data_IF_567835809003
#
_entry.id   IF_567835809003
#
_cell.length_a   1.000
_cell.length_b   1.000
_cell.length_c   1.000
_cell.angle_alpha   90.00
_cell.angle_beta   90.00
_cell.angle_gamma   90.00
#
_symmetry.space_group_name_H-M   'P 1'
#
loop_
_entity.id
_entity.type
_entity.pdbx_description
1 polymer ?
#
# COMPACT_ATOMS: atom_id res chain seq x y z
N UNK A 1 23.87 4.60 -14.02
CA UNK A 1 23.37 4.15 -13.67
C UNK A 1 23.75 3.59 -12.73
N UNK A 2 23.50 3.86 -13.16
CA UNK A 2 23.25 3.03 -12.20
C UNK A 2 23.20 2.82 -11.98
N UNK A 3 22.91 2.76 -11.51
CA UNK A 3 23.07 2.25 -10.76
C UNK A 3 23.35 1.53 -9.94
N UNK A 4 22.88 1.45 -9.93
CA UNK A 4 23.23 1.13 -9.36
C UNK A 4 23.45 0.44 -8.48
N UNK A 5 23.27 0.35 -8.32
CA UNK A 5 23.46 0.11 -8.12
C UNK A 5 23.54 -1.07 -7.29
N UNK A 6 23.86 -1.20 -7.29
CA UNK A 6 23.95 -2.22 -7.27
C UNK A 6 23.74 -2.91 -7.25
N UNK A 7 23.67 -2.85 -7.15
CA UNK A 7 23.32 -3.59 -7.34
C UNK A 7 22.71 -5.01 -6.39
N UNK A 8 22.60 -5.44 -5.29
CA UNK A 8 22.87 -6.62 -5.53
C UNK A 8 20.93 -7.31 -5.50
N UNK A 9 20.01 -6.75 -5.57
CA UNK A 9 18.79 -6.69 -6.16
C UNK A 9 18.68 -7.62 -7.33
N UNK A 10 17.88 -8.39 -7.24
CA UNK A 10 17.72 -9.94 -8.94
C UNK A 10 16.83 -8.52 -9.76
N UNK A 11 17.15 -8.88 -10.77
CA UNK A 11 16.00 -8.19 -11.54
C UNK A 11 14.80 -8.17 -11.43
N UNK A 12 14.07 -9.54 -10.60
CA UNK A 12 12.78 -10.00 -10.72
C UNK A 12 12.23 -9.25 -9.68
N UNK A 13 13.57 -8.90 -8.46
CA UNK A 13 12.54 -7.82 -7.78
C UNK A 13 12.43 -6.49 -8.22
N UNK A 14 13.60 -5.88 -8.72
CA UNK A 14 13.37 -4.49 -9.40
C UNK A 14 12.25 -4.57 -10.19
N UNK A 15 11.79 -5.36 -11.01
CA UNK A 15 10.58 -5.19 -11.99
C UNK A 15 9.34 -4.90 -11.38
N UNK A 16 8.98 -4.95 -10.03
CA UNK A 16 7.68 -5.13 -9.35
C UNK A 16 7.55 -3.74 -8.47
N UNK A 17 8.74 -2.86 -8.61
CA UNK A 17 8.54 -1.50 -7.52
C UNK A 17 8.19 -0.52 -9.04
N UNK A 18 7.00 0.24 -8.48
CA UNK A 18 6.71 1.25 -9.15
C UNK A 18 6.49 2.42 -8.73
N UNK A 19 6.51 3.64 -9.35
CA UNK A 19 6.00 4.88 -8.75
C UNK A 19 4.87 4.66 -8.79
N UNK A 20 3.78 5.41 -7.84
CA UNK A 20 2.68 5.78 -7.65
C UNK A 20 2.27 7.17 -7.03
N UNK A 21 0.64 7.40 -7.33
CA UNK A 21 0.06 8.20 -6.97
C UNK A 21 -0.96 7.80 -6.58
N UNK A 22 -1.33 8.41 -5.30
CA UNK A 22 -2.32 8.17 -4.45
C UNK A 22 -3.63 9.23 -4.89
N UNK A 23 -4.65 8.61 -5.30
CA UNK A 23 -5.97 8.62 -5.67
C UNK A 23 -6.71 9.12 -4.31
N UNK A 24 -6.77 8.10 -3.69
CA UNK A 24 -7.93 7.69 -2.29
C UNK A 24 -7.33 6.86 -1.47
N UNK A 25 -7.68 7.95 -0.08
CA UNK A 25 -7.88 6.02 0.84
C UNK A 25 -8.72 5.54 1.33
N UNK A 26 -9.17 4.48 0.60
CA UNK A 26 -10.53 3.83 1.18
C UNK A 26 -10.72 3.37 2.19
N UNK A 27 -9.73 2.32 3.02
CA UNK A 27 -9.53 1.51 4.44
C UNK A 27 -8.01 1.88 4.80
N UNK A 28 -8.07 1.55 6.13
CA UNK A 28 -6.87 1.26 6.47
C UNK A 28 -5.67 0.61 5.95
N UNK A 29 -6.65 -0.48 4.77
CA UNK A 29 -5.72 -1.55 3.96
C UNK A 29 -6.31 -1.59 2.62
N UNK A 30 -6.23 -0.07 2.08
CA UNK A 30 -7.07 -0.20 0.92
C UNK A 30 -6.58 1.04 0.42
N UNK A 31 -6.38 1.51 -0.78
CA UNK A 31 -5.97 2.44 -1.22
C UNK A 31 -6.38 2.07 -2.87
N UNK A 32 -6.55 3.35 -3.48
CA UNK A 32 -7.23 3.66 -4.72
C UNK A 32 -5.65 4.57 -5.35
N UNK A 33 -4.92 4.05 -6.12
CA UNK A 33 -3.77 4.56 -6.98
C UNK A 33 -3.42 5.03 -8.16
N UNK A 34 -2.74 5.47 -9.20
CA UNK A 34 -2.61 5.02 -10.69
C UNK A 34 -0.98 4.94 -10.27
N UNK A 35 -0.62 3.84 -10.89
CA UNK A 35 0.72 3.65 -11.26
C UNK A 35 1.33 4.09 -12.43
N UNK A 36 2.89 4.57 -12.27
CA UNK A 36 3.02 5.08 -13.35
C UNK A 36 4.04 3.65 -14.17
N UNK A 37 3.53 3.23 -15.39
CA UNK A 37 4.10 2.49 -16.49
C UNK A 37 5.09 2.65 -17.03
N UNK A 38 5.69 3.86 -17.37
CA UNK A 38 6.31 4.34 -17.98
C UNK A 38 6.04 5.23 -19.46
N UNK A 39 6.53 5.93 -20.61
CA UNK A 39 6.15 6.07 -21.44
C UNK A 39 4.44 7.19 -21.20
N UNK A 40 4.52 7.58 -20.13
CA UNK A 40 3.47 8.71 -19.74
C UNK A 40 2.07 7.45 -19.85
N UNK A 41 2.30 6.26 -19.88
CA UNK A 41 1.13 5.43 -19.38
C UNK A 41 0.85 5.41 -17.78
N UNK A 42 -0.54 5.60 -17.73
CA UNK A 42 -0.65 5.44 -16.15
C UNK A 42 -1.65 4.24 -15.76
N UNK A 43 -1.88 3.96 -14.53
CA UNK A 43 -2.57 2.47 -14.49
C UNK A 43 -3.99 2.83 -13.34
N UNK A 44 -5.25 2.96 -13.14
CA UNK A 44 -5.77 3.15 -11.95
C UNK A 44 -5.84 1.97 -11.54
N UNK A 45 -5.78 1.71 -10.05
CA UNK A 45 -6.66 0.27 -10.01
C UNK A 45 -6.41 0.50 -8.07
N UNK A 46 -7.04 -0.71 -7.37
CA UNK A 46 -7.43 -0.48 -6.04
C UNK A 46 -6.42 -1.49 -5.76
N UNK A 47 -5.46 -0.92 -4.66
CA UNK A 47 -4.74 -2.01 -4.44
C UNK A 47 -5.09 -2.56 -2.77
N UNK A 48 -4.63 -3.84 -2.52
CA UNK A 48 -5.02 -4.02 -0.77
C UNK A 48 -3.76 -4.07 -0.64
N UNK A 49 -3.13 -3.53 0.68
CA UNK A 49 -1.99 -3.84 1.21
C UNK A 49 -1.55 -5.31 1.68
N UNK A 50 -0.54 -5.49 1.46
CA UNK A 50 -0.64 -7.10 1.56
C UNK A 50 0.48 -7.79 2.91
N UNK A 51 -0.26 -8.59 3.73
CA UNK A 51 0.53 -8.72 4.92
C UNK A 51 -0.45 -7.88 6.40
N UNK A 52 -1.28 -7.06 6.10
CA UNK A 52 -1.82 -6.51 7.59
C UNK A 52 -3.30 -6.65 6.99
N UNK A 53 -4.18 -6.34 8.14
CA UNK A 53 -5.17 -6.39 8.29
C UNK A 53 -5.66 -5.11 8.80
N UNK A 54 -6.57 -4.33 8.68
CA UNK A 54 -6.82 -3.01 9.55
C UNK A 54 -8.24 -3.21 9.69
N UNK A 55 -8.97 -2.50 10.90
CA UNK A 55 -10.36 -2.44 10.63
C UNK A 55 -11.05 -1.34 10.14
N UNK A 56 -12.08 -1.81 9.93
CA UNK A 56 -12.98 -1.51 9.00
C UNK A 56 -13.71 0.22 9.23
N UNK A 57 -13.64 0.68 8.44
CA UNK A 57 -14.47 2.70 8.62
C UNK A 57 -15.83 2.34 8.34
N UNK A 58 -16.31 1.19 7.75
CA UNK A 58 -17.75 1.34 7.62
C UNK A 58 -18.54 0.10 7.82
N UNK A 59 -18.28 -0.14 9.04
CA UNK A 59 -18.80 -1.27 9.78
C UNK A 59 -19.79 -1.06 10.58
N UNK A 60 -21.11 -1.44 10.90
CA UNK A 60 -21.88 -1.09 11.75
C UNK A 60 -21.76 -0.87 13.38
N UNK A 61 -20.31 -1.66 13.59
CA UNK A 61 -20.04 -1.73 14.88
C UNK A 61 -18.93 -1.08 15.13
N UNK A 62 -19.29 0.07 16.08
CA UNK A 62 -18.94 1.55 16.49
C UNK A 62 -17.76 1.65 17.50
N UNK A 63 -17.16 0.39 18.04
CA UNK A 63 -15.87 0.36 18.05
C UNK A 63 -14.51 0.08 17.27
N UNK A 64 -14.99 -0.76 15.86
CA UNK A 64 -14.20 -1.12 15.50
C UNK A 64 -14.31 0.20 13.90
N UNK A 65 -15.34 0.61 13.84
CA UNK A 65 -15.64 1.88 12.94
C UNK A 65 -14.59 2.93 13.50
N UNK A 66 -14.67 3.51 14.43
CA UNK A 66 -13.55 4.49 15.54
C UNK A 66 -12.24 3.99 15.19
N UNK A 67 -11.82 2.56 15.28
CA UNK A 67 -10.58 2.26 15.12
C UNK A 67 -10.27 2.26 13.51
N UNK A 68 -11.22 1.98 12.70
CA UNK A 68 -10.88 2.10 11.21
C UNK A 68 -10.89 3.63 10.79
N UNK A 69 -11.30 4.46 11.15
CA UNK A 69 -11.59 5.49 10.74
C UNK A 69 -10.29 6.25 11.09
N UNK A 70 -9.79 6.05 12.52
CA UNK A 70 -8.55 6.06 12.77
C UNK A 70 -7.06 5.88 11.95
N UNK A 71 -6.65 4.79 11.14
CA UNK A 71 -6.27 3.65 10.64
C UNK A 71 -5.96 4.70 9.23
N UNK A 72 -7.43 4.78 8.77
CA UNK A 72 -7.54 5.38 7.30
C UNK A 72 -6.83 6.85 7.93
N UNK A 73 -7.42 7.86 8.56
CA UNK A 73 -6.85 9.13 8.69
C UNK A 73 -4.93 8.91 8.76
N UNK A 74 -4.98 8.28 9.27
CA UNK A 74 -3.06 7.71 9.66
C UNK A 74 -2.65 7.72 8.34
N UNK A 75 -3.74 7.02 7.52
CA UNK A 75 -2.95 6.59 6.22
C UNK A 75 -2.82 7.18 5.27
N UNK A 76 -4.00 7.92 5.16
CA UNK A 76 -4.37 9.41 4.81
C UNK A 76 -2.75 10.49 4.63
N UNK A 77 -3.00 10.73 6.06
CA UNK A 77 -1.72 11.52 6.27
C UNK A 77 -0.25 11.50 5.96
N UNK A 78 -0.07 10.13 6.17
CA UNK A 78 1.36 9.46 5.42
C UNK A 78 0.97 9.53 4.61
N UNK A 79 0.59 9.50 3.53
CA UNK A 79 0.65 8.92 2.04
C UNK A 79 0.79 10.12 1.84
N UNK A 80 -0.27 11.68 1.77
CA UNK A 80 -0.31 13.09 1.58
C UNK A 80 1.13 13.24 1.56
N UNK A 81 1.65 13.30 2.84
CA UNK A 81 2.91 14.09 3.47
C UNK A 81 4.08 13.81 2.11
N UNK A 82 4.13 12.38 1.59
CA UNK A 82 4.94 12.05 0.70
C UNK A 82 5.10 11.82 -0.35
N UNK A 83 3.72 12.37 -1.45
CA UNK A 83 3.68 11.80 -2.48
C UNK A 83 4.44 11.87 -3.61
N UNK A 84 5.55 12.52 -3.39
CA UNK A 84 6.55 12.52 -4.57
C UNK A 84 7.51 10.96 -4.53
N UNK A 85 7.60 10.85 -3.15
CA UNK A 85 8.59 9.44 -2.72
C UNK A 85 7.74 8.07 -2.55
N UNK A 86 6.51 8.12 -3.48
CA UNK A 86 5.47 6.87 -3.05
C UNK A 86 5.80 6.12 -3.69
N UNK A 87 6.45 4.83 -3.76
CA UNK A 87 6.43 3.34 -4.40
C UNK A 87 5.48 2.73 -3.72
N UNK A 88 5.37 1.37 -4.79
CA UNK A 88 4.76 0.32 -4.13
C UNK A 88 5.46 -1.30 -5.10
N UNK A 89 5.42 -1.84 -4.39
CA UNK A 89 5.77 -2.95 -4.57
C UNK A 89 4.67 -4.46 -4.76
N UNK A 90 4.72 -4.58 -6.13
CA UNK A 90 3.42 -5.38 -6.65
C UNK A 90 3.72 -6.78 -6.36
N UNK A 91 2.59 -7.45 -5.87
CA UNK A 91 2.68 -8.73 -5.81
C UNK A 91 1.93 -9.85 -6.74
N UNK A 92 0.97 -8.89 -7.69
CA UNK A 92 0.27 -9.33 -8.32
C UNK A 92 -1.03 -8.75 -8.03
N UNK A 93 -2.31 -10.10 -8.91
CA UNK A 93 -3.77 -9.60 -8.55
C UNK A 93 -4.35 -10.28 -7.83
N UNK A 94 -5.37 -9.52 -6.97
CA UNK A 94 -5.65 -10.49 -6.19
C UNK A 94 -7.18 -10.37 -6.52
N UNK A 95 -8.22 -10.99 -5.18
CA UNK A 95 -9.33 -11.23 -5.77
C UNK A 95 -10.08 -9.69 -6.13
N UNK A 96 -11.18 -9.97 -7.15
CA UNK A 96 -11.83 -9.01 -7.48
C UNK A 96 -10.91 -7.37 -8.08
N UNK A 97 -10.62 -7.83 -8.82
CA UNK A 97 -9.66 -7.13 -10.02
C UNK A 97 -8.37 -6.21 -9.22
N UNK A 98 -8.15 -6.31 -7.43
CA UNK A 98 -7.46 -5.90 -6.46
C UNK A 98 -6.15 -5.98 -6.79
N UNK A 99 -5.10 -5.20 -7.24
CA UNK A 99 -3.95 -5.51 -6.63
C UNK A 99 -3.03 -5.46 -5.59
N UNK A 100 -2.65 -6.30 -5.37
CA UNK A 100 -1.88 -6.89 -4.01
C UNK A 100 -0.57 -6.16 -3.83
N UNK A 101 -0.16 -4.95 -2.63
CA UNK A 101 0.61 -4.64 -3.11
C UNK A 101 1.45 -4.16 -1.63
N UNK A 102 2.50 -3.71 -1.43
CA UNK A 102 3.30 -3.01 -0.32
C UNK A 102 3.84 -1.35 -0.66
N UNK A 103 3.30 -0.72 -0.21
CA UNK A 103 3.85 1.01 -0.24
C UNK A 103 5.40 1.24 0.62
N UNK A 104 5.40 1.70 0.08
CA UNK A 104 7.23 2.33 0.36
C UNK A 104 7.24 3.84 0.57
N UNK A 105 7.79 4.64 1.35
CA UNK A 105 8.40 6.09 1.46
C UNK A 105 9.55 6.17 1.74
N UNK A 106 10.57 6.75 0.75
CA UNK A 106 12.11 6.24 1.25
C UNK A 106 12.56 5.05 1.86
N UNK A 107 12.06 3.96 1.23
CA UNK A 107 12.67 2.68 1.51
C UNK A 107 11.81 2.45 3.13
N UNK A 108 11.05 2.64 3.58
CA UNK A 108 10.08 2.59 4.73
C UNK A 108 8.79 1.94 4.17
N UNK A 109 8.92 0.31 4.64
CA UNK A 109 7.26 -0.47 4.42
C UNK A 109 6.22 0.40 4.91
N UNK A 110 5.57 0.71 4.45
CA UNK A 110 4.30 1.62 5.03
C UNK A 110 2.97 0.69 6.10
N UNK A 111 3.17 -0.52 5.30
CA UNK A 111 1.78 -2.20 5.91
C UNK A 111 3.02 -2.27 6.72
N UNK A 112 4.18 -2.72 7.13
CA UNK A 112 4.45 -2.96 8.55
C UNK A 112 4.68 -1.95 9.82
N UNK A 113 4.45 -0.49 8.62
CA UNK A 113 4.81 0.72 10.22
C UNK A 113 3.05 0.45 10.34
N UNK A 114 2.10 0.72 9.44
CA UNK A 114 0.96 0.11 10.04
C UNK A 114 0.25 -0.80 11.13
N UNK A 115 1.10 -1.83 11.10
CA UNK A 115 1.31 -2.89 12.51
C UNK A 115 2.04 -2.79 13.68
N UNK A 116 3.09 -1.97 13.37
CA UNK A 116 4.25 -1.02 14.65
C UNK A 116 3.29 0.29 15.37
N UNK A 117 2.07 0.92 14.47
CA UNK A 117 1.85 2.30 14.92
C UNK A 117 0.45 1.97 15.64
N UNK A 118 0.43 0.23 15.47
CA UNK A 118 -1.15 -0.03 16.02
C UNK A 118 -2.32 -0.16 15.28
N UNK A 119 -2.16 0.18 14.43
CA UNK A 119 -3.29 0.44 12.82
C UNK A 119 -4.01 -0.12 12.25
N UNK A 120 -3.53 -1.78 12.52
CA UNK A 120 -3.40 -2.63 11.34
C UNK A 120 -2.71 -4.03 12.27
N UNK A 121 -3.43 -5.30 11.79
CA UNK A 121 -2.43 -6.35 12.66
C UNK A 121 -2.09 -7.06 11.43
N UNK A 122 -1.15 -8.09 11.88
CA UNK A 122 -0.63 -8.96 10.95
C UNK A 122 -1.53 -10.06 10.33
N UNK A 123 -1.23 -9.91 8.46
CA UNK A 123 -2.01 -10.65 7.89
C UNK A 123 -1.67 -11.77 6.83
N UNK A 124 -2.11 -13.03 7.22
CA UNK A 124 -0.91 -14.03 6.22
C UNK A 124 -1.93 -14.09 4.85
N UNK A 125 -2.47 -13.38 4.74
CA UNK A 125 -3.99 -13.71 3.32
C UNK A 125 -4.79 -14.65 3.28
N UNK A 126 -4.51 -15.66 3.72
CA UNK A 126 -5.77 -16.43 3.71
C UNK A 126 -6.15 -17.10 5.17
N UNK A 127 -5.20 -17.31 5.85
CA UNK A 127 -5.49 -17.87 7.12
C UNK A 127 -6.46 -17.80 7.79
N UNK A 128 -7.65 -17.97 8.10
CA UNK A 128 -8.62 -17.82 9.21
C UNK A 128 -8.81 -18.97 10.07
#
# INVERSE_FOLDING_TARGET
MTEGHNAPLSLGERMYYYKIELLRVVDGDTVDVRIDLGFNVWHKCRVRLVGINAPESRTRDLEEKKRGLAAKDWLIKTLESAQADLEMKSYGSGKYGRVLGELYINDVNINELMVDEGHAVKYDGGKR
#
